data_IF_418917863854
#
_entry.id   IF_418917863854
#
_cell.length_a   1.000
_cell.length_b   1.000
_cell.length_c   1.000
_cell.angle_alpha   90.00
_cell.angle_beta   90.00
_cell.angle_gamma   90.00
#
_symmetry.space_group_name_H-M   'P 1'
#
loop_
_entity.id
_entity.type
_entity.pdbx_description
1 polymer ?
#
# COMPACT_ATOMS: atom_id res chain seq x y z
N UNK A 1 -40.38 45.27 -18.91
CA UNK A 1 -38.94 46.13 -18.68
C UNK A 1 -38.00 44.87 -18.08
N UNK A 2 -37.53 43.69 -18.63
CA UNK A 2 -36.80 42.81 -18.13
C UNK A 2 -35.54 43.37 -17.41
N UNK A 3 -35.20 43.12 -16.12
CA UNK A 3 -34.05 43.51 -15.48
C UNK A 3 -32.91 42.02 -15.52
N UNK A 4 -31.87 42.31 -16.10
CA UNK A 4 -30.68 41.71 -16.83
C UNK A 4 -29.99 42.03 -15.45
N UNK A 5 -29.82 40.91 -14.01
CA UNK A 5 -29.22 40.59 -12.84
C UNK A 5 -27.75 40.17 -13.98
N UNK A 6 -26.79 40.98 -13.87
CA UNK A 6 -25.86 40.90 -14.05
C UNK A 6 -24.91 40.30 -13.04
N UNK A 7 -24.57 38.79 -13.18
CA UNK A 7 -23.77 37.74 -12.36
C UNK A 7 -22.21 38.32 -11.86
N UNK A 8 -22.17 38.30 -11.08
CA UNK A 8 -21.31 39.15 -10.17
C UNK A 8 -20.37 37.31 -10.61
N UNK A 9 -19.21 37.05 -11.23
CA UNK A 9 -18.38 35.99 -11.15
C UNK A 9 -17.47 36.20 -9.98
N UNK A 10 -17.69 35.53 -9.01
CA UNK A 10 -17.08 35.62 -7.90
C UNK A 10 -15.31 34.62 -8.71
N UNK A 11 -14.42 35.08 -8.18
CA UNK A 11 -13.31 34.96 -8.78
C UNK A 11 -12.30 34.09 -7.65
N UNK A 12 -11.54 33.17 -7.60
CA UNK A 12 -10.28 32.61 -6.73
C UNK A 12 -9.54 34.14 -6.23
N UNK A 13 -9.53 33.80 -4.84
CA UNK A 13 -7.82 34.83 -4.61
C UNK A 13 -6.82 34.57 -4.57
N UNK A 14 -5.95 35.00 -5.33
CA UNK A 14 -4.62 34.36 -5.15
C UNK A 14 -4.24 33.86 -4.02
N UNK A 15 -4.38 34.42 -2.65
CA UNK A 15 -4.02 33.57 -1.35
C UNK A 15 -4.99 32.03 -1.32
N UNK A 16 -5.86 32.05 -1.69
CA UNK A 16 -6.86 30.84 -1.52
C UNK A 16 -5.90 29.62 -2.16
N UNK A 17 -5.68 30.17 -3.20
CA UNK A 17 -5.08 28.78 -4.05
C UNK A 17 -3.52 28.97 -3.06
N UNK A 18 -2.73 29.67 -2.95
CA UNK A 18 -1.52 29.37 -2.64
C UNK A 18 -1.62 28.69 -1.12
N UNK A 19 -2.28 28.72 -0.71
CA UNK A 19 -3.06 28.17 1.09
C UNK A 19 -3.21 26.73 0.46
N UNK A 20 -3.67 26.56 -0.37
CA UNK A 20 -4.45 24.71 -0.65
C UNK A 20 -2.66 23.94 -1.02
N UNK A 21 -1.76 25.12 -1.64
CA UNK A 21 -0.81 23.86 -2.54
C UNK A 21 0.34 23.93 -1.23
N UNK A 22 0.45 24.93 -0.53
CA UNK A 22 0.75 24.79 0.87
C UNK A 22 0.75 23.62 1.88
N UNK A 23 -0.18 23.82 1.85
CA UNK A 23 -0.69 22.37 2.83
C UNK A 23 -0.85 21.26 2.52
N UNK A 24 -1.15 20.82 0.70
CA UNK A 24 -0.76 19.82 -0.28
C UNK A 24 0.51 19.25 -0.46
N UNK A 25 1.37 20.47 -0.53
CA UNK A 25 2.72 20.48 -0.18
C UNK A 25 3.55 19.60 1.12
N UNK A 26 2.93 20.19 2.30
CA UNK A 26 3.05 19.00 3.53
C UNK A 26 2.53 18.26 3.59
N UNK A 27 1.37 17.99 3.30
CA UNK A 27 0.91 16.07 3.50
C UNK A 27 1.38 15.40 3.00
N UNK A 28 1.89 15.96 1.08
CA UNK A 28 2.67 14.91 0.79
C UNK A 28 3.77 14.64 1.08
N UNK A 29 4.91 15.49 1.59
CA UNK A 29 5.82 15.30 2.18
C UNK A 29 6.08 14.70 3.33
N UNK A 30 5.21 14.51 4.04
CA UNK A 30 4.83 13.38 5.17
C UNK A 30 4.71 12.04 4.33
N UNK A 31 3.79 11.63 3.42
CA UNK A 31 2.93 10.62 3.11
C UNK A 31 4.15 9.90 2.03
N UNK A 32 4.81 10.28 1.12
CA UNK A 32 5.43 10.04 0.39
C UNK A 32 6.73 9.25 1.15
N UNK A 33 7.60 8.96 2.18
CA UNK A 33 8.50 8.39 2.97
C UNK A 33 7.86 7.62 3.93
N UNK A 34 6.70 7.82 4.33
CA UNK A 34 5.77 6.89 4.88
C UNK A 34 5.37 5.72 4.01
N UNK A 35 4.22 5.77 3.45
CA UNK A 35 4.23 5.01 2.19
C UNK A 35 4.88 4.38 1.22
N UNK A 36 6.40 4.29 1.18
CA UNK A 36 7.28 3.92 0.79
C UNK A 36 8.02 2.76 2.10
N UNK A 37 8.26 3.33 2.78
CA UNK A 37 8.79 2.06 4.36
C UNK A 37 7.01 1.36 4.15
N UNK A 38 6.30 1.93 4.37
CA UNK A 38 4.72 1.22 4.52
C UNK A 38 4.41 -0.46 3.37
N UNK A 39 4.63 0.07 1.84
CA UNK A 39 5.01 -1.09 0.81
C UNK A 39 6.40 -2.22 1.47
N UNK A 40 6.96 -1.80 1.72
CA UNK A 40 8.07 -2.75 1.86
C UNK A 40 7.67 -3.22 3.05
N UNK A 41 7.12 -2.78 3.96
CA UNK A 41 6.90 -3.64 4.93
C UNK A 41 5.87 -4.36 4.58
N UNK A 42 4.50 -3.83 3.98
CA UNK A 42 3.24 -4.96 3.21
C UNK A 42 4.07 -5.92 2.62
N UNK A 43 5.24 -6.32 1.48
CA UNK A 43 6.55 -7.15 0.73
C UNK A 43 6.50 -7.77 1.64
N UNK A 44 7.04 -7.46 2.83
CA UNK A 44 7.92 -8.58 3.79
C UNK A 44 6.62 -9.23 4.25
N UNK A 45 5.52 -8.78 5.04
CA UNK A 45 4.51 -9.24 5.88
C UNK A 45 3.71 -10.37 4.67
N UNK A 46 4.01 -10.27 3.31
CA UNK A 46 2.73 -11.16 2.80
C UNK A 46 4.09 -12.49 2.74
N UNK A 47 5.23 -12.17 2.16
CA UNK A 47 6.26 -12.85 1.88
C UNK A 47 6.81 -14.21 3.25
N UNK A 48 6.79 -13.22 4.45
CA UNK A 48 6.77 -13.92 5.96
C UNK A 48 5.30 -14.87 5.99
N UNK A 49 4.31 -14.22 5.46
CA UNK A 49 3.29 -14.96 5.77
C UNK A 49 3.15 -16.55 4.69
N UNK A 50 3.58 -16.40 3.19
CA UNK A 50 3.92 -17.36 2.59
C UNK A 50 4.96 -18.42 3.40
N UNK A 51 5.88 -17.97 3.95
CA UNK A 51 7.03 -18.86 4.53
C UNK A 51 6.31 -19.67 5.44
N UNK A 52 5.55 -18.60 6.20
CA UNK A 52 4.76 -19.42 7.82
C UNK A 52 3.99 -20.56 7.69
N UNK A 53 2.38 -20.70 5.98
CA UNK A 53 1.85 -21.03 5.63
C UNK A 53 2.55 -22.46 4.95
N UNK A 54 3.79 -22.04 4.11
CA UNK A 54 4.56 -23.20 3.65
C UNK A 54 5.22 -24.12 5.25
N UNK A 55 6.08 -23.85 6.12
CA UNK A 55 6.33 -24.34 6.91
C UNK A 55 5.18 -25.05 7.69
N UNK A 56 3.83 -24.37 8.52
CA UNK A 56 2.74 -24.67 8.79
C UNK A 56 2.55 -26.04 7.76
N UNK A 57 2.50 -26.17 6.39
CA UNK A 57 1.98 -27.19 5.27
C UNK A 57 3.26 -28.40 5.63
N UNK A 58 4.64 -28.36 5.89
CA UNK A 58 5.72 -29.23 5.91
C UNK A 58 5.58 -29.92 7.27
N UNK A 59 4.91 -29.41 8.38
CA UNK A 59 4.73 -29.96 9.64
C UNK A 59 3.47 -30.62 9.76
N UNK A 60 2.22 -30.53 9.01
CA UNK A 60 1.30 -31.02 8.83
C UNK A 60 1.54 -32.26 8.02
N UNK A 61 2.38 -32.70 7.02
CA UNK A 61 2.74 -33.28 6.22
C UNK A 61 3.40 -34.02 6.99
N UNK A 62 4.26 -33.58 7.88
CA UNK A 62 5.17 -34.75 8.83
C UNK A 62 4.36 -35.61 9.94
N UNK A 63 3.30 -35.19 10.38
CA UNK A 63 2.41 -35.81 11.46
C UNK A 63 1.12 -36.52 10.44
N UNK A 64 0.90 -35.83 9.29
CA UNK A 64 0.46 -37.16 8.65
C UNK A 64 1.12 -38.39 8.16
N UNK A 65 2.38 -38.09 7.29
CA UNK A 65 3.56 -39.39 6.72
C UNK A 65 4.77 -39.76 8.14
N UNK A 66 4.25 -40.37 9.32
CA UNK A 66 5.06 -40.49 10.34
C UNK A 66 6.43 -40.36 10.26
N UNK A 67 6.11 -39.10 10.70
CA UNK A 67 7.14 -37.96 11.30
C UNK A 67 7.91 -37.83 9.83
N UNK A 68 8.03 -38.34 8.81
CA UNK A 68 8.99 -38.24 7.24
C UNK A 68 8.96 -36.89 7.04
N UNK A 69 9.69 -35.62 6.76
CA UNK A 69 9.45 -34.66 5.21
C UNK A 69 9.45 -35.34 4.43
N UNK A 70 8.84 -34.61 3.56
CA UNK A 70 9.44 -34.73 2.06
C UNK A 70 10.25 -34.29 1.56
N UNK A 71 10.64 -35.59 0.67
CA UNK A 71 11.74 -35.81 0.04
C UNK A 71 12.01 -34.59 -1.12
N UNK A 72 13.17 -34.30 -0.96
CA UNK A 72 13.65 -32.74 -1.61
C UNK A 72 14.07 -33.49 -2.85
N UNK A 73 13.31 -33.65 -4.17
CA UNK A 73 13.30 -34.41 -5.52
C UNK A 73 14.60 -33.15 -6.24
N UNK A 74 15.45 -33.27 -6.06
CA UNK A 74 16.50 -32.32 -7.22
C UNK A 74 17.09 -32.71 -8.50
N UNK A 75 15.50 -32.26 -8.91
CA UNK A 75 15.35 -32.66 -10.32
C UNK A 75 15.63 -31.58 -11.21
N UNK A 76 17.57 -31.68 -11.12
CA UNK A 76 18.41 -31.19 -12.14
C UNK A 76 18.65 -31.72 -13.50
N UNK A 77 19.13 -31.11 -14.22
CA UNK A 77 19.52 -32.23 -15.60
C UNK A 77 20.95 -32.40 -15.27
#
# INVERSE_FOLDING_TARGET
>A
MQKNRLAVRNGFTLIELLVVIAIIAILAAILFPVFAQARDKARQTSCLSNIKQLGLAMVQYTIDYDETYPRADYFGP
#
